data_IF_610941926616
#
_entry.id   IF_610941926616
#
_cell.length_a   1.000
_cell.length_b   1.000
_cell.length_c   1.000
_cell.angle_alpha   90.00
_cell.angle_beta   90.00
_cell.angle_gamma   90.00
#
_symmetry.space_group_name_H-M   'P 1'
#
loop_
_entity.id
_entity.type
_entity.pdbx_description
1 polymer ?
#
# COMPACT_ATOMS: atom_id res chain seq x y z
N UNK A 1 -27.91 70.83 16.07
CA UNK A 1 -29.64 71.38 15.98
C UNK A 1 -30.25 72.27 14.72
N UNK A 2 -30.69 71.76 14.29
CA UNK A 2 -32.17 70.53 13.86
C UNK A 2 -32.14 69.85 12.52
N UNK A 3 -32.53 68.13 12.97
CA UNK A 3 -33.29 67.34 11.86
C UNK A 3 -34.07 67.89 10.71
N UNK A 4 -34.56 67.05 9.79
CA UNK A 4 -34.35 66.01 9.17
C UNK A 4 -34.18 65.60 7.90
N UNK A 5 -34.59 64.47 7.78
CA UNK A 5 -34.87 63.13 6.70
C UNK A 5 -35.05 63.85 5.41
N UNK A 6 -34.40 62.86 4.55
CA UNK A 6 -35.02 61.76 3.62
C UNK A 6 -35.66 62.26 2.16
N UNK A 7 -35.43 61.93 1.09
CA UNK A 7 -35.85 60.64 0.44
C UNK A 7 -35.42 60.34 -0.96
N UNK A 8 -34.93 59.43 -1.48
CA UNK A 8 -33.55 58.66 -2.82
C UNK A 8 -35.15 58.90 -3.50
N UNK A 9 -34.85 59.21 -4.61
CA UNK A 9 -35.36 58.65 -6.14
C UNK A 9 -34.43 59.59 -7.35
N UNK A 10 -34.57 59.16 -8.55
CA UNK A 10 -33.77 59.25 -10.06
C UNK A 10 -31.96 58.88 -9.77
N UNK A 11 -31.56 58.57 -11.23
CA UNK A 11 -32.57 58.15 -12.82
C UNK A 11 -31.37 57.26 -13.28
N UNK A 12 -31.43 56.68 -14.30
CA UNK A 12 -31.08 56.13 -15.40
C UNK A 12 -30.93 56.63 -16.05
N UNK A 13 -29.71 56.99 -16.84
CA UNK A 13 -29.43 57.50 -18.45
C UNK A 13 -27.65 56.81 -19.12
N UNK A 14 -28.14 56.45 -20.20
CA UNK A 14 -26.73 56.12 -20.66
C UNK A 14 -26.46 57.45 -21.78
N UNK A 15 -25.65 57.21 -21.97
CA UNK A 15 -24.97 58.52 -23.45
C UNK A 15 -23.64 57.91 -23.99
N UNK A 16 -23.68 57.54 -24.79
CA UNK A 16 -23.46 57.58 -26.17
C UNK A 16 -21.90 58.29 -26.42
N UNK A 17 -20.73 57.08 -26.66
CA UNK A 17 -19.82 56.87 -27.43
C UNK A 17 -18.33 58.25 -27.18
N UNK A 18 -17.18 57.83 -27.37
CA UNK A 18 -16.23 57.67 -28.05
C UNK A 18 -15.03 58.85 -27.81
N UNK A 19 -13.92 58.95 -26.99
CA UNK A 19 -13.08 59.48 -27.50
C UNK A 19 -11.29 58.65 -27.22
N UNK A 20 -10.68 57.86 -27.48
CA UNK A 20 -9.30 57.05 -27.03
C UNK A 20 -8.26 58.04 -26.31
N UNK A 21 -7.94 57.66 -25.41
CA UNK A 21 -6.53 58.09 -24.62
C UNK A 21 -6.82 57.08 -23.58
N UNK A 22 -4.92 56.50 -23.96
CA UNK A 22 -4.41 55.79 -23.35
C UNK A 22 -3.95 55.45 -22.04
N UNK A 23 -4.86 54.93 -21.13
CA UNK A 23 -4.23 54.34 -20.06
C UNK A 23 -4.45 52.80 -19.94
N UNK A 24 -3.28 52.55 -19.89
CA UNK A 24 -3.32 50.55 -19.93
C UNK A 24 -2.93 50.63 -18.51
N UNK A 25 -3.72 50.33 -17.84
CA UNK A 25 -3.35 50.28 -15.92
C UNK A 25 -3.50 48.72 -16.78
N UNK A 26 -2.28 48.26 -16.01
CA UNK A 26 -1.84 47.07 -15.48
C UNK A 26 -2.60 46.82 -14.40
N UNK A 27 -3.75 45.87 -14.54
CA UNK A 27 -3.73 45.28 -13.53
C UNK A 27 -3.18 44.05 -13.28
N UNK A 28 -1.95 44.42 -12.30
CA UNK A 28 -1.07 43.09 -11.77
C UNK A 28 -2.18 42.69 -10.87
N UNK A 29 -3.15 41.91 -11.47
CA UNK A 29 -3.58 39.95 -10.64
C UNK A 29 -1.93 39.43 -10.02
N UNK A 30 -1.76 39.58 -9.34
CA UNK A 30 -0.64 38.81 -8.82
C UNK A 30 -1.50 37.88 -7.90
N UNK A 31 -1.64 36.73 -9.06
CA UNK A 31 -2.30 35.31 -8.64
C UNK A 31 -1.33 34.88 -7.91
N UNK A 32 -1.54 35.32 -6.10
CA UNK A 32 -0.73 34.50 -5.29
C UNK A 32 -1.29 33.09 -5.82
N UNK A 33 -0.38 32.25 -6.56
CA UNK A 33 -0.72 30.69 -6.34
C UNK A 33 -0.21 30.63 -4.77
N UNK A 34 -0.60 30.75 -4.19
CA UNK A 34 -0.70 29.95 -2.77
C UNK A 34 -0.47 28.34 -3.07
N UNK A 35 0.65 27.57 -2.91
CA UNK A 35 0.40 26.62 -3.13
C UNK A 35 -0.34 25.91 -1.73
N UNK A 36 -1.82 25.07 -2.62
CA UNK A 36 -2.48 24.85 -1.79
C UNK A 36 -2.08 23.43 -1.29
N UNK A 37 -1.06 23.28 -0.55
CA UNK A 37 -0.63 22.43 0.10
C UNK A 37 -1.70 22.35 1.62
N UNK A 38 -2.84 22.37 1.13
CA UNK A 38 -3.75 21.24 2.05
C UNK A 38 -3.31 20.20 1.86
N UNK A 39 -2.44 19.48 3.05
CA UNK A 39 -2.29 18.82 3.52
C UNK A 39 -3.67 18.54 4.34
N UNK A 40 -4.34 17.64 3.21
CA UNK A 40 -6.13 17.16 3.48
C UNK A 40 -5.74 16.01 4.87
N UNK A 41 -5.97 16.34 6.18
CA UNK A 41 -6.43 15.22 6.75
C UNK A 41 -7.27 14.76 6.52
N UNK A 42 -6.87 13.30 5.81
CA UNK A 42 -7.58 12.33 5.57
C UNK A 42 -7.86 11.35 6.80
N UNK A 43 -9.22 11.92 6.77
CA UNK A 43 -9.87 11.26 8.03
C UNK A 43 -10.22 9.71 7.55
N UNK A 44 -9.59 9.29 6.88
CA UNK A 44 -10.22 7.62 6.20
C UNK A 44 -8.46 7.02 6.51
N UNK A 45 -7.02 7.92 6.80
CA UNK A 45 -6.00 7.05 6.60
C UNK A 45 -6.43 6.43 8.43
N UNK A 46 -6.51 5.42 8.79
CA UNK A 46 -6.05 4.13 9.91
C UNK A 46 -5.02 3.87 10.28
N UNK A 47 -4.13 3.86 9.49
CA UNK A 47 -2.40 3.43 9.70
C UNK A 47 -1.78 4.49 8.87
N UNK A 48 -0.37 4.81 9.39
CA UNK A 48 0.40 5.50 8.67
C UNK A 48 1.83 4.77 9.24
N UNK A 49 2.99 4.17 8.34
CA UNK A 49 4.36 4.50 9.40
C UNK A 49 5.66 4.51 7.75
N UNK A 50 5.48 5.52 8.20
CA UNK A 50 6.50 6.50 7.24
C UNK A 50 8.23 5.94 8.01
N UNK A 51 8.26 5.53 8.99
CA UNK A 51 9.71 4.86 9.54
C UNK A 51 10.29 5.55 10.13
N UNK A 52 9.82 7.24 10.23
CA UNK A 52 10.82 8.20 10.84
C UNK A 52 10.79 7.98 12.63
N UNK A 53 10.06 7.51 13.18
CA UNK A 53 9.55 6.78 14.95
C UNK A 53 10.01 5.49 14.53
N UNK A 54 10.66 4.92 14.52
CA UNK A 54 10.75 3.24 13.87
C UNK A 54 9.43 2.49 13.36
N UNK A 55 9.85 1.43 13.72
CA UNK A 55 8.65 0.51 13.70
C UNK A 55 8.11 -0.49 14.73
N UNK A 56 8.04 0.42 15.74
CA UNK A 56 7.65 -0.20 17.42
C UNK A 56 6.23 -0.46 17.42
N UNK A 57 5.43 0.00 16.49
CA UNK A 57 3.96 -0.44 16.47
C UNK A 57 3.53 -1.59 15.39
N UNK A 58 4.38 -1.54 15.39
CA UNK A 58 4.48 -3.15 14.31
C UNK A 58 4.66 -4.53 15.33
N UNK A 59 3.67 -5.64 14.98
CA UNK A 59 3.93 -7.08 15.57
C UNK A 59 5.44 -8.00 14.69
N UNK A 60 6.12 -8.24 15.36
CA UNK A 60 7.81 -8.37 14.48
C UNK A 60 7.95 -10.41 14.76
N UNK A 61 7.99 -10.55 13.33
CA UNK A 61 8.76 -12.01 13.14
C UNK A 61 10.21 -11.79 12.38
N UNK A 62 10.93 -11.73 13.42
CA UNK A 62 12.34 -11.33 12.92
C UNK A 62 13.29 -12.64 14.08
N UNK A 63 13.89 -13.03 13.73
CA UNK A 63 15.32 -13.75 13.97
C UNK A 63 16.24 -12.74 14.66
N UNK A 64 16.80 -12.06 14.14
CA UNK A 64 17.97 -11.24 14.61
C UNK A 64 17.62 -10.15 14.18
N UNK A 65 18.63 -9.04 14.45
CA UNK A 65 18.96 -8.39 15.08
C UNK A 65 18.87 -7.37 13.82
N UNK A 66 19.57 -8.33 12.60
CA UNK A 66 19.76 -7.35 11.22
C UNK A 66 18.71 -7.02 10.20
N UNK A 67 17.75 -8.45 11.08
CA UNK A 67 16.02 -8.51 10.06
C UNK A 67 15.91 -7.76 10.00
N UNK A 68 15.49 -6.61 10.90
CA UNK A 68 14.85 -5.18 10.20
C UNK A 68 15.20 -4.26 10.91
N UNK A 69 16.28 -3.29 10.27
CA UNK A 69 16.95 -2.15 10.53
C UNK A 69 16.05 -0.79 10.03
N UNK A 70 16.36 -0.15 10.53
CA UNK A 70 15.92 1.43 10.13
C UNK A 70 17.23 2.07 10.01
N UNK A 71 17.19 2.78 8.44
CA UNK A 71 18.04 3.06 7.54
C UNK A 71 17.69 4.10 7.10
N UNK A 72 18.68 5.77 6.49
CA UNK A 72 18.11 6.40 5.95
C UNK A 72 18.83 6.82 4.61
N UNK A 73 19.03 5.58 3.91
CA UNK A 73 19.15 5.39 2.63
C UNK A 73 19.04 3.86 2.45
N UNK A 74 18.56 3.42 1.07
CA UNK A 74 17.89 4.47 0.21
C UNK A 74 16.44 4.98 0.97
N UNK A 75 16.09 6.02 0.64
CA UNK A 75 14.70 6.53 1.18
C UNK A 75 13.31 6.94 0.45
N UNK A 76 12.20 6.89 0.37
CA UNK A 76 11.03 6.70 -0.46
C UNK A 76 10.93 8.62 -0.20
N UNK A 77 10.74 8.85 1.48
CA UNK A 77 10.16 9.83 1.65
C UNK A 77 10.87 10.32 3.10
N UNK A 78 10.36 11.58 3.50
CA UNK A 78 11.02 11.75 5.10
C UNK A 78 12.69 11.43 4.72
N UNK A 79 13.21 11.03 5.70
CA UNK A 79 14.73 10.71 6.16
C UNK A 79 14.98 9.45 6.63
N UNK A 80 13.85 8.66 6.87
CA UNK A 80 14.09 7.00 7.05
C UNK A 80 13.49 6.06 6.35
N UNK A 81 14.03 5.12 6.29
CA UNK A 81 13.18 3.48 5.49
C UNK A 81 13.06 2.30 6.27
N UNK A 82 12.88 0.85 5.93
CA UNK A 82 12.96 -0.01 7.20
C UNK A 82 13.67 -0.91 5.57
N UNK A 83 14.77 -1.78 6.19
CA UNK A 83 15.68 -2.72 5.56
C UNK A 83 15.25 -3.99 6.06
N UNK A 84 15.06 -4.58 5.24
CA UNK A 84 15.01 -6.08 5.53
C UNK A 84 15.94 -6.97 5.09
N UNK A 85 16.57 -7.91 6.08
CA UNK A 85 17.45 -8.59 5.73
C UNK A 85 17.11 -10.03 6.22
N UNK A 86 17.42 -11.18 4.96
CA UNK A 86 17.00 -12.47 5.78
C UNK A 86 18.15 -13.21 4.59
N UNK A 87 18.83 -14.22 5.67
CA UNK A 87 19.72 -15.30 5.00
C UNK A 87 19.19 -16.88 5.12
N UNK A 88 20.04 -17.77 4.27
CA UNK A 88 19.94 -19.09 4.22
C UNK A 88 19.90 -19.35 5.57
N UNK A 89 20.63 -19.68 6.39
CA UNK A 89 21.41 -19.87 7.67
C UNK A 89 20.42 -19.25 8.90
N UNK A 90 19.59 -18.31 8.45
CA UNK A 90 18.74 -17.45 9.86
C UNK A 90 17.63 -18.40 10.41
N UNK A 91 17.76 -18.56 11.65
CA UNK A 91 16.73 -19.31 12.44
C UNK A 91 15.57 -19.60 11.92
N UNK A 92 14.78 -20.42 12.15
CA UNK A 92 13.21 -20.64 11.49
C UNK A 92 12.35 -20.11 12.48
N UNK A 93 11.41 -19.15 11.78
CA UNK A 93 10.45 -19.01 12.55
C UNK A 93 9.08 -19.59 11.93
N UNK A 94 8.40 -19.99 12.86
CA UNK A 94 7.37 -21.20 12.20
C UNK A 94 7.65 -21.76 11.50
N UNK A 95 8.76 -22.64 11.50
CA UNK A 95 8.89 -23.57 10.56
C UNK A 95 9.77 -23.33 9.35
N UNK A 96 9.55 -21.92 9.08
CA UNK A 96 9.92 -21.22 7.59
C UNK A 96 11.35 -20.42 7.84
N UNK A 97 11.87 -19.67 6.74
CA UNK A 97 12.65 -18.54 6.80
C UNK A 97 12.13 -17.00 6.44
N UNK A 98 11.73 -16.39 7.74
CA UNK A 98 11.89 -14.77 7.39
C UNK A 98 12.10 -13.67 8.26
N UNK A 99 11.75 -12.54 7.51
CA UNK A 99 12.07 -11.60 8.67
C UNK A 99 10.68 -10.54 7.81
N UNK A 100 9.99 -10.14 9.17
CA UNK A 100 8.58 -9.70 8.44
C UNK A 100 7.95 -9.05 9.65
N UNK A 101 7.42 -7.63 9.44
CA UNK A 101 6.34 -7.13 10.73
C UNK A 101 4.80 -7.28 10.16
N UNK A 102 4.07 -7.13 10.98
CA UNK A 102 2.60 -7.25 10.50
C UNK A 102 1.58 -6.38 11.45
N UNK A 103 0.57 -6.43 10.95
CA UNK A 103 -0.48 -5.66 11.08
C UNK A 103 -1.54 -6.21 11.85
N UNK A 104 -2.54 -5.95 12.58
CA UNK A 104 -3.36 -6.53 13.03
C UNK A 104 -4.56 -7.24 12.00
N UNK A 105 -5.58 -7.73 12.51
CA UNK A 105 -6.74 -8.42 11.45
C UNK A 105 -7.56 -7.30 11.04
N UNK A 106 -7.59 -7.65 10.24
CA UNK A 106 -8.95 -6.46 9.17
C UNK A 106 -10.39 -6.89 9.84
N UNK A 107 -11.73 -6.78 9.72
CA UNK A 107 -12.82 -7.33 9.96
C UNK A 107 -13.07 -8.25 8.80
N UNK A 108 -14.15 -9.22 8.67
CA UNK A 108 -14.62 -9.60 7.67
C UNK A 108 -15.03 -8.99 7.23
N UNK A 109 -15.36 -9.84 5.60
CA UNK A 109 -16.14 -8.80 4.67
C UNK A 109 -15.63 -7.40 4.40
N UNK A 110 -14.96 -6.64 5.07
CA UNK A 110 -14.12 -5.60 5.23
C UNK A 110 -13.81 -4.92 3.66
N UNK A 111 -14.03 -3.58 3.05
CA UNK A 111 -12.93 -3.06 2.31
C UNK A 111 -12.23 -2.31 2.80
N UNK A 112 -10.67 -2.24 2.25
CA UNK A 112 -9.72 -1.65 2.97
C UNK A 112 -8.37 -1.26 1.50
N UNK A 113 -8.05 -0.52 2.05
CA UNK A 113 -6.58 0.47 1.11
C UNK A 113 -5.66 -0.01 1.63
N UNK A 114 -4.59 -0.22 0.89
CA UNK A 114 -3.03 -0.57 1.96
C UNK A 114 -2.02 0.07 0.77
N UNK A 115 -1.10 0.80 0.87
CA UNK A 115 0.07 1.70 0.28
C UNK A 115 1.59 1.18 0.77
N UNK A 116 1.75 1.51 -0.35
CA UNK A 116 3.64 0.73 0.07
C UNK A 116 4.64 1.27 -0.75
N UNK A 117 5.44 1.45 -0.07
CA UNK A 117 7.05 1.78 -1.74
C UNK A 117 7.57 -0.02 -1.00
N UNK A 118 8.80 -0.12 -2.26
CA UNK A 118 8.83 -1.02 -2.49
C UNK A 118 10.61 -0.63 -2.83
N UNK A 119 11.81 -1.15 -2.06
CA UNK A 119 12.71 -0.93 -3.04
C UNK A 119 13.80 -1.79 -3.30
N UNK A 120 14.21 -2.17 -4.46
CA UNK A 120 14.80 -3.55 -4.46
C UNK A 120 16.41 -2.71 -5.28
N UNK A 121 17.35 -3.30 -4.15
CA UNK A 121 18.96 -2.42 -4.23
C UNK A 121 19.32 -3.38 -5.36
N UNK A 122 20.53 -2.04 -6.48
CA UNK A 122 20.90 -2.52 -7.59
C UNK A 122 20.97 -3.79 -7.69
N UNK A 123 22.06 -4.45 -6.94
CA UNK A 123 22.25 -6.19 -6.68
C UNK A 123 21.60 -7.09 -6.70
N UNK A 124 20.71 -6.71 -6.11
CA UNK A 124 19.18 -7.23 -5.97
C UNK A 124 18.97 -8.10 -6.99
N UNK A 125 19.39 -9.43 -7.12
CA UNK A 125 20.18 -10.54 -8.04
C UNK A 125 18.64 -11.47 -7.81
N UNK A 126 17.94 -11.69 -9.24
CA UNK A 126 16.98 -12.89 -10.11
C UNK A 126 16.96 -13.92 -9.24
N UNK A 127 15.85 -14.31 -8.75
CA UNK A 127 16.25 -15.96 -8.04
C UNK A 127 14.87 -16.67 -8.71
N UNK A 128 14.83 -17.83 -9.57
CA UNK A 128 14.06 -19.10 -9.90
C UNK A 128 13.00 -19.05 -8.86
N UNK A 129 13.56 -19.17 -7.80
CA UNK A 129 13.39 -19.25 -6.58
C UNK A 129 11.51 -18.27 -6.32
N UNK A 130 10.27 -18.10 -5.24
CA UNK A 130 9.69 -17.47 -5.14
C UNK A 130 10.46 -16.65 -4.04
N UNK A 131 10.06 -15.38 -3.14
CA UNK A 131 9.92 -14.98 -1.93
C UNK A 131 8.47 -13.84 -1.87
N UNK A 132 7.47 -13.94 -1.36
CA UNK A 132 7.03 -12.82 -0.64
C UNK A 132 7.51 -12.17 0.20
N UNK A 133 7.14 -10.57 -0.51
CA UNK A 133 7.42 -9.08 0.25
C UNK A 133 6.21 -8.60 0.54
N UNK A 134 5.08 -8.84 0.04
CA UNK A 134 3.61 -8.38 1.51
C UNK A 134 3.08 -9.51 0.95
N UNK A 135 1.93 -9.78 2.18
CA UNK A 135 1.05 -10.56 1.95
C UNK A 135 -0.27 -10.28 3.52
N UNK A 136 -1.39 -11.01 3.10
CA UNK A 136 -2.23 -11.17 3.44
C UNK A 136 -3.15 -12.03 4.06
N UNK A 137 -2.56 -12.33 5.01
CA UNK A 137 -2.35 -13.90 5.83
C UNK A 137 -3.58 -13.64 6.48
N UNK A 138 -4.79 -14.96 6.74
CA UNK A 138 -5.71 -15.20 7.26
C UNK A 138 -5.09 -15.58 8.45
N UNK A 139 -6.50 -16.19 9.31
CA UNK A 139 -6.27 -16.61 10.51
C UNK A 139 -7.20 -17.67 10.91
N UNK A 140 -6.73 -19.08 10.91
CA UNK A 140 -7.26 -20.41 10.92
C UNK A 140 -8.83 -20.29 11.87
N UNK A 141 -9.80 -21.36 11.72
CA UNK A 141 -10.90 -21.12 13.04
C UNK A 141 -10.72 -22.76 13.46
N UNK A 142 -9.54 -21.93 14.69
CA UNK A 142 -9.19 -23.23 15.42
C UNK A 142 -10.32 -24.06 15.61
N UNK A 143 -11.30 -23.60 16.51
CA UNK A 143 -12.65 -23.89 17.13
C UNK A 143 -13.42 -24.82 16.29
N UNK A 144 -13.10 -25.06 14.83
CA UNK A 144 -13.16 -25.86 13.78
C UNK A 144 -11.92 -26.96 13.62
N UNK A 145 -11.31 -27.15 13.90
CA UNK A 145 -9.86 -27.78 13.83
C UNK A 145 -9.35 -27.70 12.31
N UNK A 146 -9.42 -25.93 11.94
CA UNK A 146 -8.58 -25.71 10.57
C UNK A 146 -7.42 -25.44 10.88
N UNK A 147 -6.47 -25.66 10.01
CA UNK A 147 -4.84 -25.19 10.18
C UNK A 147 -4.39 -23.98 9.37
N UNK A 148 -3.16 -23.50 9.45
CA UNK A 148 -2.64 -22.90 9.33
C UNK A 148 -2.54 -22.92 7.42
N UNK A 149 -3.17 -22.10 6.65
CA UNK A 149 -3.06 -22.10 5.02
C UNK A 149 -2.35 -20.99 4.61
N UNK A 150 -2.40 -21.14 3.11
CA UNK A 150 -1.41 -19.62 2.45
C UNK A 150 -2.15 -18.54 2.70
N UNK A 151 -1.37 -17.62 2.33
CA UNK A 151 -2.28 -16.04 2.41
C UNK A 151 -2.96 -16.09 1.16
N UNK A 152 -4.29 -15.54 1.92
CA UNK A 152 -5.12 -15.25 0.60
C UNK A 152 -4.89 -14.05 -0.24
N UNK A 153 -3.69 -13.58 -0.13
CA UNK A 153 -3.25 -12.52 -1.22
C UNK A 153 -1.88 -12.25 -0.58
N UNK A 154 -0.89 -12.28 -1.87
CA UNK A 154 0.25 -11.94 -1.76
C UNK A 154 0.86 -11.70 -2.99
N UNK A 155 2.17 -10.57 -2.46
CA UNK A 155 2.93 -10.25 -3.84
C UNK A 155 4.16 -10.57 -3.52
N UNK A 156 4.72 -10.78 -4.66
CA UNK A 156 6.10 -11.80 -4.68
C UNK A 156 7.20 -11.72 -5.60
N UNK A 157 8.02 -11.59 -5.54
CA UNK A 157 9.33 -11.59 -6.70
C UNK A 157 9.48 -13.23 -6.63
N UNK A 158 9.64 -13.25 -8.12
CA UNK A 158 10.10 -14.48 -8.59
C UNK A 158 10.52 -14.32 -10.20
N UNK A 159 11.81 -14.66 -10.31
CA UNK A 159 12.34 -14.76 -12.02
C UNK A 159 12.29 -13.05 -12.84
N UNK A 160 12.98 -12.43 -11.62
CA UNK A 160 12.88 -11.03 -12.11
C UNK A 160 11.52 -10.32 -12.43
N UNK A 161 10.34 -10.82 -11.78
CA UNK A 161 8.89 -10.09 -12.18
C UNK A 161 8.56 -10.36 -10.51
N UNK A 162 7.72 -9.32 -10.40
CA UNK A 162 6.34 -9.35 -9.84
C UNK A 162 5.09 -10.06 -10.03
N UNK A 163 5.01 -11.06 -8.87
CA UNK A 163 4.40 -12.05 -8.64
C UNK A 163 2.87 -11.89 -8.31
N UNK A 164 1.84 -11.47 -8.13
CA UNK A 164 0.82 -11.28 -7.63
C UNK A 164 0.01 -12.65 -7.85
N UNK A 165 -0.47 -13.39 -5.89
CA UNK A 165 -1.18 -14.75 -5.65
C UNK A 165 -2.41 -14.12 -5.33
N UNK A 166 -3.77 -14.76 -5.53
CA UNK A 166 -4.58 -14.63 -4.65
C UNK A 166 -5.42 -15.98 -4.76
N UNK A 167 -5.74 -16.43 -3.31
CA UNK A 167 -6.50 -17.49 -3.20
C UNK A 167 -8.31 -17.24 -2.17
N UNK A 168 -8.83 -18.05 -2.53
CA UNK A 168 -10.45 -18.00 -1.85
C UNK A 168 -10.80 -19.07 -1.65
N UNK A 169 -11.56 -19.25 -0.62
CA UNK A 169 -12.46 -20.67 -0.47
C UNK A 169 -13.86 -19.94 0.30
N UNK A 170 -15.07 -20.66 -0.45
CA UNK A 170 -16.37 -20.50 0.15
C UNK A 170 -16.66 -21.08 1.37
N UNK A 171 -15.97 -22.38 1.88
CA UNK A 171 -16.34 -22.99 2.53
C UNK A 171 -15.39 -22.72 4.26
N UNK A 172 -16.48 -23.22 4.69
CA UNK A 172 -16.36 -22.79 6.34
C UNK A 172 -14.36 -23.40 6.88
N UNK A 173 -14.35 -24.00 6.76
CA UNK A 173 -13.23 -25.20 6.98
C UNK A 173 -12.32 -25.35 5.40
N UNK A 174 -11.22 -24.79 5.03
CA UNK A 174 -10.36 -24.72 3.62
C UNK A 174 -9.22 -26.04 4.01
N UNK A 175 -9.60 -26.76 3.25
CA UNK A 175 -8.34 -28.17 2.98
C UNK A 175 -7.69 -27.73 1.82
N UNK A 176 -8.51 -27.49 0.76
CA UNK A 176 -7.56 -26.87 -0.18
C UNK A 176 -8.59 -26.00 -0.71
N UNK A 177 -7.74 -24.67 -1.29
CA UNK A 177 -8.43 -23.52 -1.69
C UNK A 177 -9.22 -24.19 -2.92
N UNK A 178 -10.33 -23.75 -2.78
CA UNK A 178 -11.91 -23.51 -4.10
C UNK A 178 -11.09 -22.61 -5.15
N UNK A 179 -10.56 -21.67 -5.09
CA UNK A 179 -9.83 -20.98 -5.98
C UNK A 179 -8.38 -20.53 -6.23
N UNK A 180 -7.79 -20.46 -7.05
CA UNK A 180 -6.66 -19.36 -6.95
C UNK A 180 -6.16 -18.74 -8.02
N UNK A 181 -5.70 -17.54 -8.34
CA UNK A 181 -4.99 -16.84 -9.48
C UNK A 181 -3.45 -16.78 -8.90
N UNK A 182 -2.77 -16.32 -10.49
CA UNK A 182 -1.47 -15.83 -9.96
C UNK A 182 -1.17 -15.11 -11.83
N UNK A 183 -0.97 -13.85 -11.21
CA UNK A 183 -0.76 -12.57 -12.19
C UNK A 183 0.69 -12.13 -12.04
N UNK A 184 1.01 -12.34 -13.40
CA UNK A 184 2.25 -11.58 -13.68
C UNK A 184 2.07 -9.87 -13.81
N UNK A 185 3.00 -8.79 -13.08
CA UNK A 185 3.20 -7.62 -13.06
C UNK A 185 3.99 -7.37 -13.75
N UNK A 186 4.83 -7.89 -14.78
CA UNK A 186 5.98 -7.52 -15.12
C UNK A 186 6.90 -7.50 -14.59
N UNK A 187 7.98 -7.06 -15.29
CA UNK A 187 9.57 -7.15 -14.63
C UNK A 187 10.06 -6.56 -13.74
N UNK A 188 10.47 -6.49 -12.34
CA UNK A 188 11.10 -5.45 -11.26
C UNK A 188 12.18 -4.65 -11.69
N UNK A 189 12.27 -3.34 -11.03
CA UNK A 189 13.39 -2.83 -11.31
C UNK A 189 14.11 -2.64 -9.98
N UNK A 190 15.39 -2.66 -9.89
CA UNK A 190 16.54 -2.41 -9.07
C UNK A 190 16.82 -1.13 -9.33
N UNK A 191 17.01 -0.49 -7.97
CA UNK A 191 17.99 0.84 -7.44
C UNK A 191 16.75 1.69 -7.66
N UNK A 192 15.64 1.59 -7.97
CA UNK A 192 14.18 2.61 -7.45
C UNK A 192 13.30 1.83 -6.81
N UNK A 193 12.68 3.13 -6.04
CA UNK A 193 11.05 3.02 -5.07
C UNK A 193 9.91 2.26 -6.39
N UNK A 194 9.78 1.07 -6.13
CA UNK A 194 8.29 1.26 -6.81
C UNK A 194 6.86 1.04 -5.88
N UNK A 195 6.15 1.91 -6.41
CA UNK A 195 4.75 2.01 -5.40
C UNK A 195 3.74 1.75 -5.49
N UNK A 196 3.12 0.66 -4.92
CA UNK A 196 1.87 -0.04 -4.92
C UNK A 196 0.68 0.34 -3.91
N UNK A 197 -0.44 0.11 -4.54
CA UNK A 197 -1.65 0.57 -3.79
C UNK A 197 -2.76 -0.55 -4.50
N UNK A 198 -3.52 -1.25 -3.00
CA UNK A 198 -4.14 -2.32 -3.18
C UNK A 198 -5.41 -1.31 -2.64
N UNK A 199 -6.90 -1.99 -3.29
CA UNK A 199 -7.93 -1.54 -3.12
C UNK A 199 -8.71 -3.02 -2.85
N UNK A 200 -9.13 -3.64 -1.62
CA UNK A 200 -9.84 -5.23 -1.40
C UNK A 200 -11.13 -4.35 -0.44
N UNK A 201 -12.14 -4.98 -1.15
CA UNK A 201 -13.00 -5.65 -0.52
C UNK A 201 -13.31 -6.91 -0.38
N UNK A 202 -12.57 -7.28 0.82
CA UNK A 202 -12.38 -8.74 1.32
C UNK A 202 -13.75 -9.83 0.66
N UNK A 203 -13.91 -10.60 0.65
CA UNK A 203 -14.43 -11.69 0.52
C UNK A 203 -14.36 -13.09 0.43
N UNK A 204 -15.05 -14.07 0.84
CA UNK A 204 -15.46 -15.74 -0.09
C UNK A 204 -16.40 -15.90 -1.11
N UNK A 205 -16.90 -13.90 -1.48
CA UNK A 205 -17.98 -14.86 -2.23
C UNK A 205 -17.64 -13.74 -3.63
N UNK A 206 -19.12 -13.20 -4.54
CA UNK A 206 -19.27 -12.91 -5.26
C UNK A 206 -19.10 -11.39 -4.98
N UNK A 207 -19.08 -10.97 -4.40
CA UNK A 207 -19.05 -9.16 -3.70
C UNK A 207 -17.68 -8.94 -3.42
N UNK A 208 -16.44 -9.35 -3.53
CA UNK A 208 -15.27 -9.32 -3.64
C UNK A 208 -14.74 -8.23 -4.72
N UNK A 209 -13.87 -7.57 -4.34
CA UNK A 209 -13.47 -6.52 -5.33
C UNK A 209 -11.42 -6.83 -5.20
N UNK A 210 -10.83 -6.85 -5.96
CA UNK A 210 -9.37 -6.11 -5.94
C UNK A 210 -8.58 -5.52 -7.02
N UNK A 211 -8.55 -4.60 -6.52
CA UNK A 211 -7.81 -3.78 -7.74
C UNK A 211 -6.23 -3.35 -7.06
N UNK A 212 -5.44 -3.32 -8.22
CA UNK A 212 -3.91 -2.97 -7.66
C UNK A 212 -3.18 -2.26 -8.56
N UNK A 213 -2.71 -1.18 -8.23
CA UNK A 213 -1.88 0.09 -8.79
C UNK A 213 -0.34 0.19 -8.98
N UNK A 214 0.49 -0.05 -9.97
CA UNK A 214 2.01 -0.14 -9.30
C UNK A 214 2.35 1.01 -10.20
N UNK A 215 3.09 2.08 -9.37
CA UNK A 215 3.55 3.32 -9.90
C UNK A 215 2.30 4.06 -10.55
N UNK A 216 1.52 4.28 -10.10
CA UNK A 216 0.10 5.15 -10.43
C UNK A 216 -0.53 4.33 -11.30
N UNK A 217 -0.50 3.51 -12.14
CA UNK A 217 -0.86 2.64 -13.07
C UNK A 217 -1.99 1.54 -12.56
N UNK A 218 -3.43 1.49 -12.61
CA UNK A 218 -3.93 0.19 -12.57
C UNK A 218 -3.79 -1.14 -13.21
N UNK A 219 -3.08 -1.86 -12.83
CA UNK A 219 -2.45 -2.99 -13.09
C UNK A 219 -3.47 -4.35 -13.03
N UNK A 220 -3.81 -4.46 -12.02
CA UNK A 220 -4.82 -5.33 -11.72
C UNK A 220 -6.30 -4.64 -11.29
N UNK A 221 -7.49 -5.25 -12.33
CA UNK A 221 -8.71 -5.22 -11.26
C UNK A 221 -9.84 -6.39 -11.93
N UNK A 222 -10.62 -6.63 -10.60
CA UNK A 222 -10.98 -8.57 -10.23
C UNK A 222 -12.01 -8.08 -9.50
N UNK A 223 -13.08 -8.11 -10.06
CA UNK A 223 -14.50 -8.68 -9.04
C UNK A 223 -14.60 -9.90 -8.90
N UNK A 224 -15.20 -10.62 -7.48
CA UNK A 224 -15.15 -12.07 -7.18
C UNK A 224 -14.39 -12.21 -5.66
N UNK A 225 -14.04 -13.18 -5.52
CA UNK A 225 -14.02 -13.79 -4.17
C UNK A 225 -11.96 -13.99 -4.57
N UNK A 226 -11.68 -13.11 -3.08
CA UNK A 226 -10.81 -13.21 -2.72
C UNK A 226 -9.71 -13.29 -1.51
N UNK A 227 -11.20 -13.98 -0.47
CA UNK A 227 -10.47 -14.62 0.52
C UNK A 227 -10.90 -16.04 0.67
N UNK A 228 -11.01 -16.65 1.88
CA UNK A 228 -11.06 -17.64 2.89
C UNK A 228 -12.49 -16.84 4.29
N UNK A 229 -13.71 -18.51 3.78
CA UNK A 229 -14.80 -17.94 4.81
C UNK A 229 -14.50 -18.40 6.44
N UNK A 230 -13.14 -17.62 6.76
CA UNK A 230 -13.05 -17.89 7.85
C UNK A 230 -13.71 -16.68 9.03
N UNK A 231 -14.07 -16.67 10.46
CA UNK A 231 -14.45 -15.84 11.12
C UNK A 231 -13.65 -14.18 11.29
N UNK A 232 -12.49 -14.50 10.79
CA UNK A 232 -11.95 -13.16 11.39
C UNK A 232 -11.43 -12.50 9.28
N UNK A 233 -11.13 -11.53 9.43
CA UNK A 233 -10.35 -11.03 8.01
C UNK A 233 -8.58 -10.94 8.08
N UNK A 234 -8.25 -11.36 6.78
CA UNK A 234 -6.85 -11.79 6.79
C UNK A 234 -5.80 -9.92 7.41
N UNK A 235 -4.80 -10.27 8.14
CA UNK A 235 -3.57 -9.30 8.59
C UNK A 235 -2.39 -9.23 7.48
N UNK A 236 -2.29 -7.81 7.25
CA UNK A 236 -1.31 -7.69 6.48
C UNK A 236 0.36 -8.17 6.91
N UNK A 237 1.42 -8.49 6.22
CA UNK A 237 2.70 -8.65 6.61
C UNK A 237 3.03 -8.04 5.19
N UNK A 238 4.44 -7.25 5.68
CA UNK A 238 5.39 -6.71 4.62
C UNK A 238 7.17 -7.31 5.37
N UNK A 239 8.14 -7.59 4.63
CA UNK A 239 9.65 -7.55 4.22
C UNK A 239 9.63 -8.64 3.48
N UNK A 240 10.34 -10.34 4.07
CA UNK A 240 10.84 -11.61 3.08
C UNK A 240 10.03 -12.58 3.97
N UNK A 241 9.32 -13.17 3.17
CA UNK A 241 9.06 -14.68 3.61
C UNK A 241 9.64 -15.26 2.58
N UNK A 242 10.75 -16.17 2.98
CA UNK A 242 11.32 -17.27 1.80
C UNK A 242 10.96 -18.60 2.13
N UNK A 243 10.36 -19.13 1.89
CA UNK A 243 9.81 -20.77 1.97
C UNK A 243 10.55 -21.52 1.44
N UNK A 244 10.97 -21.68 0.19
CA UNK A 244 11.64 -22.61 -0.74
C UNK A 244 13.01 -22.64 -0.04
N UNK A 245 13.80 -21.90 0.71
CA UNK A 245 14.68 -22.64 0.98
C UNK A 245 14.61 -23.27 2.11
N UNK A 246 13.50 -23.77 2.94
CA UNK A 246 13.09 -24.71 3.50
C UNK A 246 12.88 -26.01 2.60
N UNK A 247 11.71 -25.75 1.32
CA UNK A 247 11.21 -26.93 0.80
C UNK A 247 11.70 -26.98 -0.54
N UNK A 248 12.13 -26.56 -1.31
CA UNK A 248 12.78 -26.93 -2.34
C UNK A 248 14.14 -25.80 -2.58
N UNK A 249 15.01 -25.99 -1.74
CA UNK A 249 16.67 -25.87 -1.28
C UNK A 249 17.19 -25.30 -2.88
N UNK A 250 17.46 -26.10 -4.07
CA UNK A 250 17.88 -26.27 -4.80
C UNK A 250 17.32 -25.03 -5.71
N UNK A 251 16.07 -24.76 -5.41
CA UNK A 251 15.54 -23.70 -6.87
C UNK A 251 16.09 -22.34 -6.19
N UNK A 252 16.64 -22.09 -5.12
CA UNK A 252 17.23 -20.58 -5.31
C UNK A 252 18.66 -20.63 -5.34
N UNK A 253 19.09 -19.73 -5.66
CA UNK A 253 20.46 -19.55 -6.31
C UNK A 253 21.07 -18.75 -5.85
N UNK A 254 20.27 -17.78 -4.65
CA UNK A 254 20.73 -16.69 -3.32
C UNK A 254 21.01 -17.63 -1.89
N UNK A 255 21.44 -16.90 -1.48
CA UNK A 255 21.56 -17.14 0.74
C UNK A 255 21.33 -15.85 1.06
N UNK A 256 21.31 -15.01 0.51
CA UNK A 256 20.69 -13.32 1.09
C UNK A 256 20.23 -12.62 0.45
N UNK A 257 19.16 -12.07 1.00
CA UNK A 257 18.28 -10.99 0.64
C UNK A 257 17.64 -9.71 1.28
N UNK A 258 18.17 -8.75 0.01
CA UNK A 258 17.62 -7.65 0.82
C UNK A 258 16.81 -6.67 0.14
N UNK A 259 15.92 -6.14 1.04
CA UNK A 259 15.16 -4.92 0.44
C UNK A 259 14.34 -3.87 1.45
N UNK A 260 13.77 -2.79 0.80
CA UNK A 260 13.61 -1.91 1.85
C UNK A 260 12.16 -1.51 1.71
N UNK A 261 11.41 -0.77 2.47
CA UNK A 261 10.21 -0.82 2.86
C UNK A 261 9.76 0.74 3.33
N UNK A 262 8.76 1.29 2.67
CA UNK A 262 8.62 2.76 3.27
C UNK A 262 7.03 3.32 3.08
N UNK A 263 6.88 4.30 3.32
CA UNK A 263 5.80 4.99 3.21
C UNK A 263 4.23 3.91 3.46
N UNK A 264 4.19 3.16 4.28
CA UNK A 264 3.19 2.40 4.65
C UNK A 264 2.05 2.91 5.37
N UNK A 265 0.99 2.88 4.29
CA UNK A 265 -0.18 3.40 4.64
C UNK A 265 -1.83 2.57 4.14
N UNK A 266 -2.53 2.68 5.31
CA UNK A 266 -3.89 1.99 5.87
C UNK A 266 -4.99 3.02 5.66
N UNK A 267 -6.14 2.73 4.39
CA UNK A 267 -7.17 3.44 4.83
C UNK A 267 -8.16 2.71 4.56
N UNK A 268 -9.21 3.40 5.26
CA UNK A 268 -10.84 2.29 5.53
C UNK A 268 -11.81 2.45 4.06
N UNK A 269 -12.77 2.08 4.53
CA UNK A 269 -13.61 2.01 2.97
C UNK A 269 -14.08 3.25 2.01
N UNK A 270 -13.64 4.57 2.68
CA UNK A 270 -13.62 5.77 2.31
C UNK A 270 -12.45 6.65 1.51
N UNK A 271 -11.53 5.62 1.86
CA UNK A 271 -10.39 6.22 1.12
C UNK A 271 -10.21 6.42 -0.41
N UNK A 272 -9.89 6.92 -0.61
CA UNK A 272 -9.09 7.07 -2.76
C UNK A 272 -8.17 6.91 -2.40
N UNK A 273 -7.14 6.55 -4.11
CA UNK A 273 -5.91 6.40 -4.42
C UNK A 273 -4.89 7.66 -4.05
N UNK A 274 -5.40 8.97 -3.65
CA UNK A 274 -4.93 10.02 -3.45
C UNK A 274 -4.46 10.10 -1.68
N UNK A 275 -5.27 9.17 -0.94
CA UNK A 275 -5.08 9.35 0.69
C UNK A 275 -4.02 8.25 0.28
N UNK A 276 -3.52 6.99 -0.17
CA UNK A 276 -2.99 5.90 0.00
C UNK A 276 -1.87 5.72 -0.78
N UNK A 277 -1.87 6.47 -1.88
CA UNK A 277 -0.62 6.70 -2.63
C UNK A 277 0.58 7.10 -1.63
N UNK A 278 1.21 6.08 -1.33
CA UNK A 278 2.79 6.52 -1.05
C UNK A 278 3.55 8.25 -2.06
N UNK A 279 4.09 9.05 -1.44
CA UNK A 279 4.45 10.22 -1.70
C UNK A 279 5.55 11.19 -0.71
N UNK A 280 6.01 12.08 -1.07
CA UNK A 280 7.12 12.63 -0.22
C UNK A 280 5.97 14.04 0.42
#
# INVERSE_FOLDING_TARGET
MFNNHRDRHQQWIDFVFLRSITKLLLVLVTIWLMPLSSKVKSDTLVFLSDFESGYSEWGTELCCNYSAEIVNSPIRAGNQAIKFTLKKEDARLYGVKRAELKLGEVPPDSEIWYGFSVFLPSDYQQDPSSEIIAQWHDLPDKNLGEKWKSPALSLSTKDGKFILNRKWDSKRVTVVPEGKEVVDLGLYQTGKWTDFVFRVKWSSGSNGRLEVWQDGKLVVSRNGPNNYNDARGPYLKIGIYKGDWKNYPDKSTISERELYFDEVRVGDANARYEDIAPRD
#
